data_IF_576835675894
#
_entry.id   IF_576835675894
#
_cell.length_a   1.000
_cell.length_b   1.000
_cell.length_c   1.000
_cell.angle_alpha   90.00
_cell.angle_beta   90.00
_cell.angle_gamma   90.00
#
_symmetry.space_group_name_H-M   'P 1'
#
loop_
_entity.id
_entity.type
_entity.pdbx_description
1 polymer ?
#
# COMPACT_ATOMS: atom_id res chain seq x y z
N UNK A 1 -24.49 -1.02 -3.82
CA UNK A 1 -24.57 -2.13 -4.23
C UNK A 1 -23.50 -2.98 -4.39
N UNK A 2 -23.28 -4.24 -3.98
CA UNK A 2 -21.54 -5.07 -4.80
C UNK A 2 -22.43 -6.29 -4.90
N UNK A 3 -20.84 -6.68 -6.36
CA UNK A 3 -21.00 -8.01 -6.74
C UNK A 3 -19.57 -8.38 -6.37
N UNK A 4 -19.50 -10.14 -5.98
CA UNK A 4 -18.43 -10.59 -6.20
C UNK A 4 -18.73 -11.62 -7.50
N UNK A 5 -17.87 -11.39 -8.35
CA UNK A 5 -17.99 -12.09 -9.38
C UNK A 5 -16.53 -13.06 -9.78
N UNK A 6 -16.70 -14.07 -9.84
CA UNK A 6 -15.97 -15.37 -9.91
C UNK A 6 -15.64 -15.79 -10.82
N UNK A 7 -14.13 -16.42 -11.35
CA UNK A 7 -13.55 -16.74 -12.37
C UNK A 7 -13.14 -18.05 -12.24
N UNK A 8 -12.86 -18.83 -13.21
CA UNK A 8 -11.85 -19.64 -12.69
C UNK A 8 -10.03 -18.79 -12.92
N UNK A 9 -9.33 -20.14 -12.85
CA UNK A 9 -8.07 -20.18 -12.85
C UNK A 9 -7.47 -19.21 -15.01
N UNK A 10 -8.44 -19.39 -15.86
CA UNK A 10 -8.33 -18.84 -17.05
C UNK A 10 -8.68 -17.53 -17.21
N UNK A 11 -9.71 -17.31 -16.20
CA UNK A 11 -10.62 -16.26 -16.74
C UNK A 11 -12.02 -16.42 -16.85
N UNK A 12 -12.74 -17.49 -17.62
CA UNK A 12 -14.00 -17.67 -17.57
C UNK A 12 -14.57 -17.70 -16.34
N UNK A 13 -15.85 -17.17 -17.02
CA UNK A 13 -16.74 -16.89 -15.78
C UNK A 13 -17.29 -17.97 -14.59
N UNK A 14 -17.78 -18.34 -13.56
CA UNK A 14 -18.23 -19.09 -13.13
C UNK A 14 -19.76 -18.42 -12.51
N UNK A 15 -19.62 -17.31 -11.25
CA UNK A 15 -21.08 -17.15 -11.10
C UNK A 15 -20.45 -15.49 -10.62
N UNK A 16 -21.52 -14.76 -9.85
CA UNK A 16 -21.68 -13.84 -9.43
C UNK A 16 -22.35 -14.01 -7.81
N UNK A 17 -21.75 -13.36 -6.85
CA UNK A 17 -22.48 -13.59 -6.00
C UNK A 17 -22.98 -12.48 -5.83
N UNK A 18 -24.31 -11.59 -5.15
CA UNK A 18 -24.95 -10.55 -4.99
C UNK A 18 -24.81 -10.67 -3.42
N UNK A 19 -24.75 -9.75 -3.36
CA UNK A 19 -25.16 -9.23 -1.71
C UNK A 19 -25.92 -9.77 -0.72
N UNK A 20 -27.01 -10.48 -1.05
CA UNK A 20 -27.80 -11.31 -0.46
C UNK A 20 -27.21 -12.86 -0.26
N UNK A 21 -26.39 -13.43 -0.70
CA UNK A 21 -25.65 -14.30 -0.58
C UNK A 21 -24.24 -14.36 0.06
N UNK A 22 -23.77 -13.02 0.60
CA UNK A 22 -22.60 -12.47 1.49
C UNK A 22 -23.05 -11.88 2.25
N UNK A 23 -22.59 -13.09 3.55
CA UNK A 23 -22.59 -12.77 5.05
C UNK A 23 -22.05 -11.67 5.35
N UNK A 24 -22.60 -10.48 6.22
CA UNK A 24 -21.62 -9.71 6.57
C UNK A 24 -21.08 -8.93 5.85
N UNK A 25 -21.41 -8.78 4.78
CA UNK A 25 -20.50 -8.43 3.38
C UNK A 25 -18.60 -8.42 3.09
N UNK A 26 -18.25 -8.05 2.74
CA UNK A 26 -16.61 -8.21 2.53
C UNK A 26 -15.36 -7.30 3.22
N UNK A 27 -14.03 -7.44 3.50
CA UNK A 27 -13.49 -6.69 3.69
C UNK A 27 -12.11 -7.11 3.04
N UNK A 28 -11.48 -6.08 2.77
CA UNK A 28 -10.35 -6.10 2.08
C UNK A 28 -8.98 -4.71 2.51
N UNK A 29 -8.16 -4.74 2.49
CA UNK A 29 -7.17 -3.76 2.40
C UNK A 29 -6.32 -3.87 1.04
N UNK A 30 -5.91 -2.13 1.11
CA UNK A 30 -5.18 -1.63 -0.28
C UNK A 30 -4.08 -0.94 0.44
N UNK A 31 -2.34 -1.25 0.18
CA UNK A 31 -1.65 -0.34 0.77
C UNK A 31 -0.58 0.11 -0.25
N UNK A 32 0.08 0.94 -0.23
CA UNK A 32 1.59 1.47 -1.00
C UNK A 32 2.30 0.36 -0.62
N UNK A 33 2.65 0.43 -2.27
CA UNK A 33 3.73 -0.26 -2.34
C UNK A 33 3.05 -2.00 -2.26
N UNK A 34 1.98 -2.04 -2.12
CA UNK A 34 1.48 -3.83 -1.58
C UNK A 34 0.53 -4.08 -2.57
N UNK A 35 -0.67 -2.99 -3.19
CA UNK A 35 -1.53 -3.19 -3.74
C UNK A 35 -2.64 -3.72 -2.64
N UNK A 36 -3.58 -4.66 -3.15
CA UNK A 36 -4.47 -5.13 -2.27
C UNK A 36 -4.30 -6.49 -1.42
N UNK A 37 -4.60 -6.57 -0.73
CA UNK A 37 -4.65 -7.72 0.45
C UNK A 37 -5.78 -8.03 1.28
N UNK A 38 -5.76 -9.73 1.21
CA UNK A 38 -6.63 -9.89 2.95
C UNK A 38 -8.03 -9.99 2.57
N UNK A 39 -8.42 -9.90 1.02
CA UNK A 39 -9.65 -10.03 0.63
C UNK A 39 -10.66 -10.98 1.50
N UNK A 40 -11.12 -10.91 2.44
CA UNK A 40 -11.80 -12.05 2.83
C UNK A 40 -13.66 -11.65 3.05
N UNK A 41 -14.27 -12.68 2.53
CA UNK A 41 -15.82 -12.77 2.58
C UNK A 41 -16.36 -14.39 3.06
N UNK A 42 -17.80 -14.56 3.47
CA UNK A 42 -18.62 -15.51 3.86
C UNK A 42 -19.62 -15.73 3.07
N UNK A 43 -19.99 -16.41 2.66
CA UNK A 43 -20.93 -16.75 1.46
C UNK A 43 -21.74 -18.42 1.47
N UNK A 44 -23.42 -18.13 1.34
CA UNK A 44 -24.26 -19.45 1.17
C UNK A 44 -24.59 -19.94 0.02
N UNK A 45 -24.61 -20.55 -0.15
CA UNK A 45 -24.82 -21.67 -1.55
C UNK A 45 -23.94 -22.97 -2.18
N UNK A 46 -24.52 -23.45 -2.68
CA UNK A 46 -23.87 -24.47 -3.71
C UNK A 46 -22.96 -24.02 -5.17
N UNK A 47 -22.07 -23.05 -4.50
CA UNK A 47 -21.59 -22.15 -5.79
C UNK A 47 -19.98 -23.25 -5.70
N UNK A 48 -19.24 -23.74 -6.11
CA UNK A 48 -18.14 -24.25 -5.96
C UNK A 48 -17.38 -23.06 -6.56
N UNK A 49 -16.45 -22.56 -5.46
CA UNK A 49 -15.16 -21.81 -5.50
C UNK A 49 -14.01 -22.64 -4.67
N UNK A 50 -13.22 -22.81 -5.94
CA UNK A 50 -11.58 -23.09 -6.27
C UNK A 50 -10.48 -22.51 -5.41
N UNK A 51 -9.43 -22.84 -5.28
CA UNK A 51 -8.02 -22.67 -4.59
C UNK A 51 -8.14 -22.11 -6.45
N UNK A 52 -6.96 -20.77 -6.67
CA UNK A 52 -6.50 -20.27 -7.26
C UNK A 52 -8.17 -19.59 -8.14
N UNK A 53 -9.43 -20.36 -8.12
CA UNK A 53 -10.01 -18.72 -8.79
C UNK A 53 -9.75 -17.73 -8.45
N UNK A 54 -10.14 -16.78 -9.56
CA UNK A 54 -9.94 -15.34 -9.01
C UNK A 54 -11.46 -14.78 -9.26
N UNK A 55 -11.19 -13.62 -8.24
CA UNK A 55 -12.14 -12.70 -7.69
C UNK A 55 -12.44 -11.47 -8.05
N UNK A 56 -13.44 -10.92 -8.28
CA UNK A 56 -13.43 -9.40 -8.58
C UNK A 56 -14.33 -8.65 -7.83
N UNK A 57 -14.21 -7.67 -7.35
CA UNK A 57 -15.19 -7.18 -6.54
C UNK A 57 -15.71 -5.77 -7.19
N UNK A 58 -17.37 -5.88 -7.48
CA UNK A 58 -17.58 -4.64 -7.97
C UNK A 58 -18.61 -3.61 -7.44
N UNK A 59 -18.14 -2.36 -7.25
CA UNK A 59 -19.18 -1.60 -7.05
C UNK A 59 -19.92 -0.63 -7.65
N UNK A 60 -21.34 -1.13 -8.03
CA UNK A 60 -21.70 -0.50 -9.34
C UNK A 60 -20.84 -1.09 -10.75
N UNK A 61 -20.51 -0.19 -11.39
CA UNK A 61 -19.36 -0.76 -12.72
C UNK A 61 -18.25 -1.16 -12.33
N UNK A 62 -17.80 0.02 -11.39
CA UNK A 62 -16.42 0.16 -10.96
C UNK A 62 -15.35 -1.32 -10.44
N UNK A 63 -14.86 -1.61 -10.79
CA UNK A 63 -13.87 -2.54 -10.09
C UNK A 63 -13.26 -2.30 -9.20
N UNK A 64 -13.41 -2.76 -8.07
CA UNK A 64 -12.67 -2.08 -6.88
C UNK A 64 -11.94 -2.92 -6.09
N UNK A 65 -12.02 -4.20 -6.34
CA UNK A 65 -11.05 -5.22 -5.76
C UNK A 65 -10.98 -6.07 -6.97
N UNK A 66 -9.14 -6.78 -6.96
CA UNK A 66 -9.11 -8.00 -7.78
C UNK A 66 -8.23 -9.23 -7.39
N UNK A 67 -8.06 -10.21 -6.69
CA UNK A 67 -7.21 -11.09 -6.27
C UNK A 67 -7.48 -12.74 -7.00
N UNK A 68 -6.41 -13.49 -6.34
CA UNK A 68 -7.23 -14.59 -6.54
C UNK A 68 -7.32 -15.14 -4.99
N UNK A 69 -8.10 -16.69 -4.90
CA UNK A 69 -8.46 -17.75 -4.17
C UNK A 69 -7.06 -18.10 -3.34
N UNK A 70 -6.75 -18.50 -2.54
CA UNK A 70 -5.72 -18.69 -1.18
C UNK A 70 -6.45 -19.70 -0.50
N UNK A 71 -7.72 -19.53 0.32
CA UNK A 71 -7.95 -20.41 1.64
C UNK A 71 -9.09 -20.42 1.04
N UNK A 72 -10.20 -21.34 1.71
CA UNK A 72 -11.44 -21.76 1.45
C UNK A 72 -11.88 -22.68 3.14
N UNK A 73 -12.65 -21.93 3.92
CA UNK A 73 -13.13 -23.07 4.79
C UNK A 73 -14.64 -22.70 4.94
N UNK A 74 -15.09 -24.33 5.48
CA UNK A 74 -16.92 -24.67 5.62
C UNK A 74 -16.27 -24.26 7.19
N UNK A 75 -18.12 -23.28 7.46
CA UNK A 75 -18.20 -22.63 8.34
C UNK A 75 -19.23 -23.58 9.26
N UNK A 76 -18.46 -24.44 10.06
CA UNK A 76 -19.39 -25.82 11.03
C UNK A 76 -20.41 -25.34 12.07
N UNK A 77 -21.11 -24.21 12.08
CA UNK A 77 -22.42 -23.08 12.88
C UNK A 77 -23.03 -22.81 11.91
N UNK A 78 -23.03 -22.91 10.71
CA UNK A 78 -23.84 -22.54 9.32
C UNK A 78 -23.98 -23.97 8.42
N UNK A 79 -24.96 -23.95 8.19
CA UNK A 79 -24.94 -24.85 7.30
C UNK A 79 -25.23 -24.43 5.69
N UNK A 80 -23.72 -25.06 5.22
CA UNK A 80 -23.46 -24.52 3.88
C UNK A 80 -22.79 -23.24 3.96
N UNK A 81 -22.47 -22.70 4.79
CA UNK A 81 -21.63 -21.42 4.49
C UNK A 81 -20.28 -22.05 4.37
N UNK A 82 -19.36 -20.85 3.81
CA UNK A 82 -17.86 -20.80 3.00
C UNK A 82 -17.61 -19.56 3.31
N UNK A 83 -16.25 -19.48 4.41
CA UNK A 83 -15.44 -18.46 4.14
C UNK A 83 -14.56 -18.58 2.86
N UNK A 84 -14.32 -17.49 2.47
CA UNK A 84 -12.83 -17.64 1.14
C UNK A 84 -11.87 -16.37 1.74
N UNK A 85 -10.60 -16.21 1.82
CA UNK A 85 -10.12 -15.76 1.58
C UNK A 85 -9.11 -15.57 0.41
N UNK A 86 -9.05 -14.58 -0.63
CA UNK A 86 -8.27 -14.27 -1.42
C UNK A 86 -6.83 -13.38 -1.23
N UNK A 87 -6.17 -12.63 -1.98
CA UNK A 87 -4.78 -12.01 -1.71
C UNK A 87 -5.01 -11.52 -3.64
N UNK A 88 -4.19 -10.66 -3.78
CA UNK A 88 -3.97 -10.11 -4.94
C UNK A 88 -2.53 -10.55 -5.29
N UNK A 89 -2.74 -10.43 -7.40
CA UNK A 89 -2.05 -11.16 -8.00
C UNK A 89 -0.34 -10.50 -7.74
N UNK A 90 -0.37 -9.56 -7.07
CA UNK A 90 1.01 -9.05 -6.80
C UNK A 90 2.26 -9.66 -6.58
N UNK A 91 1.62 -10.00 -5.33
CA UNK A 91 2.47 -11.32 -4.08
C UNK A 91 2.34 -12.71 -4.88
N UNK A 92 1.58 -13.31 -5.53
CA UNK A 92 1.59 -14.29 -6.00
C UNK A 92 2.20 -14.42 -7.09
N UNK A 93 2.86 -13.78 -7.99
CA UNK A 93 3.48 -13.37 -9.63
C UNK A 93 4.82 -13.32 -9.40
N UNK A 94 5.13 -12.37 -8.29
CA UNK A 94 6.48 -11.48 -8.16
C UNK A 94 6.85 -12.26 -7.18
N UNK A 95 6.42 -13.06 -5.85
CA UNK A 95 7.01 -13.40 -5.02
C UNK A 95 8.08 -14.60 -5.14
N UNK A 96 7.88 -15.18 -6.41
CA UNK A 96 8.76 -16.38 -6.58
C UNK A 96 9.44 -16.47 -7.88
N UNK A 97 9.29 -15.49 -8.79
CA UNK A 97 10.84 -15.19 -9.72
C UNK A 97 11.55 -14.79 -9.53
N UNK A 98 12.70 -14.95 -9.48
CA UNK A 98 13.79 -14.87 -9.55
C UNK A 98 14.33 -13.55 -10.61
N UNK A 99 15.16 -12.44 -10.60
CA UNK A 99 15.54 -11.06 -10.95
C UNK A 99 16.69 -11.33 -10.88
N UNK A 100 16.97 -11.01 -12.21
CA UNK A 100 18.71 -11.30 -12.62
C UNK A 100 19.56 -10.85 -11.72
N UNK A 101 20.83 -11.75 -11.64
CA UNK A 101 21.80 -10.48 -10.79
C UNK A 101 22.36 -9.58 -11.83
N UNK A 102 23.08 -8.51 -11.13
CA UNK A 102 23.75 -7.54 -11.40
C UNK A 102 23.73 -6.01 -10.64
N UNK A 103 24.31 -5.14 -11.42
CA UNK A 103 24.10 -3.86 -11.17
C UNK A 103 23.69 -3.43 -12.05
N UNK A 104 22.33 -2.56 -11.70
CA UNK A 104 21.58 -1.44 -12.30
C UNK A 104 22.16 0.23 -11.84
N UNK A 105 22.15 0.42 -13.16
CA UNK A 105 22.02 1.95 -12.79
C UNK A 105 21.17 2.66 -13.95
N UNK A 106 20.39 3.11 -13.83
CA UNK A 106 19.00 2.69 -14.54
C UNK A 106 17.92 3.82 -14.19
N UNK A 107 16.96 4.37 -14.46
CA UNK A 107 15.92 5.25 -14.32
C UNK A 107 15.04 4.15 -13.51
N UNK A 108 14.49 4.43 -11.96
CA UNK A 108 13.28 3.50 -12.02
C UNK A 108 12.29 3.10 -12.71
N UNK A 109 11.65 4.00 -12.74
CA UNK A 109 10.57 4.02 -14.06
C UNK A 109 10.38 2.71 -14.87
N UNK A 110 11.50 2.69 -15.93
CA UNK A 110 12.14 1.86 -16.70
C UNK A 110 12.46 0.17 -16.20
N UNK A 111 12.99 0.38 -15.02
CA UNK A 111 13.12 -1.01 -14.53
C UNK A 111 11.78 -1.43 -13.84
N UNK A 112 10.83 -0.75 -13.32
CA UNK A 112 9.57 -1.27 -13.01
C UNK A 112 8.80 -1.35 -14.46
N UNK A 113 8.65 -0.78 -15.01
CA UNK A 113 8.08 -1.42 -16.63
C UNK A 113 8.82 -2.43 -17.40
N UNK A 114 10.40 -2.42 -17.26
CA UNK A 114 10.86 -3.92 -17.61
C UNK A 114 10.19 -5.13 -16.59
N UNK A 115 10.19 -5.13 -15.19
CA UNK A 115 9.59 -6.09 -14.63
C UNK A 115 8.42 -6.31 -15.10
N UNK A 116 7.05 -5.45 -15.08
CA UNK A 116 5.56 -5.68 -15.91
C UNK A 116 5.66 -6.50 -16.92
N UNK A 117 6.38 -6.05 -17.89
CA UNK A 117 6.54 -6.38 -19.57
C UNK A 117 7.29 -7.99 -19.51
N UNK A 118 7.90 -8.61 -18.39
CA UNK A 118 8.51 -9.57 -18.35
C UNK A 118 7.30 -10.73 -17.82
N UNK A 119 6.95 -10.24 -17.24
CA UNK A 119 6.09 -10.63 -16.35
C UNK A 119 4.23 -11.20 -17.27
N UNK A 120 3.76 -10.55 -18.39
CA UNK A 120 3.67 -10.72 -19.24
C UNK A 120 1.89 -11.78 -18.67
N UNK A 121 1.51 -10.28 -18.05
CA UNK A 121 -0.08 -11.11 -17.74
C UNK A 121 -0.92 -10.04 -17.57
N UNK A 122 -0.69 -9.01 -18.64
CA UNK A 122 -1.85 -7.99 -19.18
C UNK A 122 -1.79 -6.81 -18.12
N UNK A 123 -0.79 -6.44 -17.28
CA UNK A 123 -0.45 -5.36 -16.89
C UNK A 123 -0.68 -4.14 -17.64
N UNK A 124 -1.21 -2.71 -17.26
CA UNK A 124 -0.98 -1.64 -17.85
C UNK A 124 -0.20 -0.80 -17.16
N UNK A 125 1.30 -0.69 -18.24
CA UNK A 125 2.06 0.38 -17.48
C UNK A 125 2.10 1.90 -17.81
N UNK A 126 0.88 2.55 -18.25
CA UNK A 126 0.81 3.83 -18.76
C UNK A 126 0.37 4.37 -17.34
N UNK A 127 0.50 4.31 -15.94
CA UNK A 127 0.26 4.79 -15.03
C UNK A 127 1.22 4.99 -14.49
N UNK A 128 2.69 4.43 -15.29
CA UNK A 128 4.22 4.81 -14.43
C UNK A 128 4.29 6.22 -15.19
N UNK A 129 4.83 7.31 -14.00
CA UNK A 129 5.41 8.44 -14.32
C UNK A 129 6.93 8.13 -14.45
N UNK A 130 7.27 9.48 -15.05
CA UNK A 130 9.09 9.52 -14.76
C UNK A 130 9.61 9.50 -13.70
N UNK A 131 10.50 9.02 -12.67
CA UNK A 131 11.25 9.11 -11.65
C UNK A 131 12.16 10.47 -12.44
N UNK A 132 12.76 11.35 -11.80
CA UNK A 132 14.01 12.33 -12.37
C UNK A 132 15.04 11.88 -12.03
N UNK A 133 15.45 10.88 -11.45
CA UNK A 133 16.55 10.84 -11.53
C UNK A 133 16.76 8.95 -11.63
N UNK A 134 18.07 9.08 -12.00
CA UNK A 134 18.59 7.46 -12.34
C UNK A 134 19.43 7.15 -10.48
N UNK A 135 19.07 5.84 -10.53
CA UNK A 135 19.49 5.06 -9.33
C UNK A 135 20.56 4.15 -9.56
N UNK A 136 21.56 3.74 -8.84
CA UNK A 136 22.74 2.52 -8.69
C UNK A 136 22.06 1.70 -7.36
N UNK A 137 21.72 0.36 -7.92
CA UNK A 137 21.36 -1.04 -7.22
C UNK A 137 22.13 -2.13 -7.83
N UNK A 138 22.31 -3.00 -6.81
CA UNK A 138 22.94 -4.39 -7.06
C UNK A 138 22.13 -5.24 -6.44
N UNK A 139 22.09 -5.96 -7.20
CA UNK A 139 20.65 -7.45 -7.65
C UNK A 139 21.63 -8.49 -7.27
N UNK A 140 21.66 -9.14 -5.93
CA UNK A 140 21.78 -10.32 -5.55
C UNK A 140 21.05 -11.02 -5.19
N UNK A 141 20.28 -12.26 -6.00
CA UNK A 141 19.38 -12.98 -5.13
C UNK A 141 18.21 -13.03 -5.38
N UNK A 142 17.06 -11.98 -5.27
CA UNK A 142 16.22 -11.13 -5.36
C UNK A 142 15.24 -12.25 -5.81
N UNK A 143 13.98 -12.04 -5.69
CA UNK A 143 13.11 -12.22 -6.62
C UNK A 143 12.27 -10.56 -7.05
N UNK A 144 11.79 -10.73 -7.97
CA UNK A 144 10.97 -9.56 -8.51
C UNK A 144 10.30 -8.77 -7.58
N UNK A 145 9.85 -9.50 -6.15
CA UNK A 145 8.86 -8.82 -5.59
C UNK A 145 10.13 -7.81 -4.65
N UNK A 146 10.76 -8.65 -3.92
CA UNK A 146 12.19 -8.33 -3.31
C UNK A 146 12.56 -6.99 -3.45
N UNK A 147 13.30 -7.09 -5.43
CA UNK A 147 13.31 -6.48 -5.84
C UNK A 147 12.98 -4.87 -5.98
N UNK A 148 11.72 -5.07 -6.36
CA UNK A 148 11.00 -3.66 -6.28
C UNK A 148 11.06 -2.80 -5.50
N UNK A 149 10.82 -4.00 -3.79
CA UNK A 149 10.69 -3.28 -2.66
C UNK A 149 12.13 -2.74 -2.38
N UNK A 150 12.96 -3.02 -2.87
CA UNK A 150 14.73 -2.41 -2.67
C UNK A 150 14.39 -1.02 -3.77
N UNK A 151 13.96 -1.40 -4.73
CA UNK A 151 14.13 -0.18 -5.68
C UNK A 151 13.36 0.91 -4.92
N UNK A 152 12.13 0.30 -4.28
CA UNK A 152 11.31 1.60 -3.57
C UNK A 152 11.20 2.56 -2.03
N UNK A 153 12.16 1.49 -1.60
CA UNK A 153 13.20 2.21 -0.55
C UNK A 153 14.43 3.13 -0.93
N UNK A 154 14.55 3.29 -2.17
CA UNK A 154 15.14 4.40 -3.33
C UNK A 154 15.13 5.19 -3.25
N UNK A 155 13.43 5.26 -3.82
CA UNK A 155 12.41 6.35 -4.39
C UNK A 155 11.88 6.92 -3.16
N UNK A 156 11.98 7.72 -2.76
CA UNK A 156 11.24 8.22 -1.61
C UNK A 156 10.14 9.13 -2.35
N UNK A 157 9.34 9.06 -1.30
CA UNK A 157 7.87 9.64 -1.70
C UNK A 157 7.05 9.60 -2.98
N UNK A 158 7.64 8.26 -3.74
CA UNK A 158 7.02 7.57 -4.95
C UNK A 158 6.70 6.26 -4.13
N UNK A 159 5.62 6.47 -4.80
CA UNK A 159 4.53 4.78 -4.34
C UNK A 159 4.29 4.15 -5.43
N UNK A 160 4.14 2.68 -5.45
CA UNK A 160 4.06 1.73 -6.53
C UNK A 160 2.48 1.02 -6.08
N UNK A 161 1.37 1.23 -7.12
CA UNK A 161 0.35 -0.14 -6.69
C UNK A 161 -0.19 0.26 -8.20
N UNK A 162 -1.09 -1.85 -7.97
CA UNK A 162 -1.75 -2.22 -8.83
C UNK A 162 -3.11 -1.49 -8.71
N UNK A 163 -4.28 -1.28 -9.39
CA UNK A 163 -5.25 -1.02 -9.23
C UNK A 163 -6.23 -2.38 -9.45
N UNK A 164 -7.73 -2.50 -9.66
CA UNK A 164 -8.35 -3.81 -9.71
C UNK A 164 -8.42 -3.70 -10.88
N UNK A 165 -8.07 -2.72 -12.23
CA UNK A 165 -7.82 -3.18 -13.13
C UNK A 165 -6.66 -3.58 -13.84
N UNK A 166 -5.81 -3.60 -13.05
CA UNK A 166 -4.18 -4.36 -13.68
C UNK A 166 -3.47 -3.09 -14.43
N UNK A 167 -3.60 -1.81 -13.63
CA UNK A 167 -2.95 -0.62 -14.17
C UNK A 167 -2.37 -0.70 -12.98
N UNK A 168 -0.37 -0.21 -13.91
CA UNK A 168 0.41 -0.04 -12.76
C UNK A 168 0.19 1.62 -12.63
N UNK A 169 0.71 1.70 -11.29
CA UNK A 169 1.02 3.15 -11.22
C UNK A 169 2.10 3.30 -10.07
N UNK A 170 3.22 4.37 -10.83
CA UNK A 170 4.53 5.08 -9.89
C UNK A 170 4.32 6.06 -10.42
N UNK A 171 4.29 6.54 -9.32
CA UNK A 171 4.44 8.29 -9.08
C UNK A 171 4.26 8.87 -7.48
N UNK A 172 4.70 10.11 -7.02
CA UNK A 172 5.00 10.89 -5.75
C UNK A 172 3.54 11.58 -5.69
N UNK A 173 2.39 11.16 -6.67
CA UNK A 173 1.15 12.06 -6.15
C UNK A 173 -0.16 11.62 -6.31
N UNK A 174 -1.22 11.09 -6.19
CA UNK A 174 -2.39 10.95 -6.33
C UNK A 174 -3.11 11.88 -6.13
N UNK A 175 -4.65 11.38 -6.59
CA UNK A 175 -5.66 12.17 -6.27
C UNK A 175 -6.24 12.63 -5.11
N UNK A 176 -6.18 14.42 -5.20
CA UNK A 176 -6.80 15.03 -3.72
C UNK A 176 -8.12 14.86 -3.29
N UNK A 177 -8.46 14.55 -2.12
CA UNK A 177 -9.73 13.79 -1.78
C UNK A 177 -9.79 15.29 -0.34
N UNK A 178 -10.83 16.09 -0.17
CA UNK A 178 -11.26 16.89 1.10
C UNK A 178 -12.66 16.11 1.40
N UNK A 179 -12.24 15.70 2.44
CA UNK A 179 -12.90 15.13 3.55
C UNK A 179 -13.77 16.46 4.81
N UNK A 180 -15.38 16.30 4.95
CA UNK A 180 -15.64 16.94 5.98
C UNK A 180 -16.26 16.19 7.52
N UNK A 181 -15.48 16.40 8.25
CA UNK A 181 -16.02 15.71 9.68
C UNK A 181 -17.33 16.10 9.68
N UNK A 182 -17.97 14.55 10.48
CA UNK A 182 -19.11 14.69 11.02
C UNK A 182 -20.60 14.61 9.43
N UNK A 183 -19.98 14.72 8.15
CA UNK A 183 -20.37 14.27 6.96
C UNK A 183 -20.10 12.89 6.21
N UNK A 184 -18.86 13.58 5.52
CA UNK A 184 -17.88 12.26 4.59
C UNK A 184 -17.21 11.56 5.71
N UNK A 185 -16.98 11.72 7.07
CA UNK A 185 -16.03 11.22 7.79
C UNK A 185 -16.88 11.39 9.49
N UNK A 186 -16.59 10.55 10.39
CA UNK A 186 -17.46 10.35 11.47
C UNK A 186 -16.40 10.34 12.88
N UNK A 187 -15.06 9.37 12.61
CA UNK A 187 -13.84 9.51 13.22
C UNK A 187 -12.29 9.78 12.68
N UNK A 188 -11.75 10.07 13.68
CA UNK A 188 -10.59 10.24 13.73
C UNK A 188 -9.73 9.83 14.57
N UNK A 189 -8.70 9.07 14.61
CA UNK A 189 -8.23 8.29 15.53
C UNK A 189 -6.82 8.97 15.61
N UNK A 190 -5.75 9.16 16.19
CA UNK A 190 -4.64 9.63 15.92
C UNK A 190 -3.78 9.17 17.62
N UNK A 191 -2.85 7.92 16.75
CA UNK A 191 -2.13 7.56 17.95
C UNK A 191 -0.57 7.76 17.24
N UNK A 192 0.03 7.45 18.41
CA UNK A 192 1.58 7.55 18.59
C UNK A 192 2.35 6.20 18.93
N UNK A 193 3.33 5.94 17.93
CA UNK A 193 4.61 4.86 18.23
C UNK A 193 5.62 5.23 18.06
N UNK A 194 6.15 4.95 19.47
CA UNK A 194 7.68 5.47 19.32
C UNK A 194 8.45 4.14 19.64
N UNK A 195 8.12 3.00 19.63
CA UNK A 195 8.65 2.08 19.63
C UNK A 195 9.78 1.66 18.78
N UNK A 196 10.34 1.95 17.17
CA UNK A 196 11.00 2.23 16.70
C UNK A 196 11.39 3.44 15.81
N UNK A 197 11.37 4.06 17.01
CA UNK A 197 12.38 5.43 17.12
C UNK A 197 13.72 5.68 17.30
N UNK A 198 14.45 6.30 15.76
CA UNK A 198 15.96 6.62 15.66
C UNK A 198 15.65 8.39 15.19
N UNK A 199 16.24 9.02 15.81
CA UNK A 199 16.71 10.47 15.18
C UNK A 199 18.08 10.45 14.66
N UNK A 200 19.25 9.67 14.82
CA UNK A 200 20.26 9.60 14.49
C UNK A 200 20.72 8.62 13.70
N UNK A 201 20.51 8.26 12.36
CA UNK A 201 21.05 7.27 12.00
C UNK A 201 22.40 7.04 10.57
N UNK A 202 22.86 5.66 11.14
CA UNK A 202 24.51 5.86 10.44
C UNK A 202 24.15 4.43 9.48
N UNK A 203 24.48 4.74 8.07
CA UNK A 203 23.87 3.69 6.99
C UNK A 203 25.71 3.24 6.56
N UNK A 204 25.87 1.74 6.58
CA UNK A 204 27.02 1.33 5.95
C UNK A 204 26.67 0.94 4.46
N UNK A 205 27.82 1.22 4.17
CA UNK A 205 27.48 0.69 2.42
C UNK A 205 29.01 0.16 1.74
N UNK A 206 29.07 -0.01 0.66
CA UNK A 206 30.10 -0.97 -0.06
C UNK A 206 30.95 0.04 -0.20
N UNK A 207 31.26 1.37 -0.21
CA UNK A 207 32.09 2.08 -0.13
C UNK A 207 32.39 3.01 0.92
N UNK A 208 31.46 2.92 1.86
CA UNK A 208 31.69 3.91 3.20
C UNK A 208 30.87 3.79 4.63
N UNK A 209 30.69 5.07 5.05
CA UNK A 209 29.01 4.82 5.57
C UNK A 209 29.03 6.61 5.20
N UNK A 210 27.64 6.84 5.51
CA UNK A 210 27.28 8.21 5.50
C UNK A 210 26.17 8.30 6.60
N UNK A 211 26.02 9.42 7.22
CA UNK A 211 25.34 9.37 8.53
C UNK A 211 24.04 11.15 8.46
N UNK A 212 23.23 10.47 8.99
CA UNK A 212 21.79 11.90 9.16
C UNK A 212 21.60 11.82 10.32
N UNK A 213 21.33 13.16 10.63
CA UNK A 213 20.76 13.45 12.39
C UNK A 213 19.54 13.84 12.48
N UNK A 214 18.48 14.28 13.14
CA UNK A 214 17.30 15.03 13.17
C UNK A 214 17.55 16.21 14.61
N UNK A 215 18.39 16.69 14.19
CA UNK A 215 18.93 18.05 15.99
C UNK A 215 17.62 18.60 16.42
N UNK A 216 16.49 18.97 15.61
CA UNK A 216 15.16 19.58 16.34
C UNK A 216 14.54 17.88 17.07
N UNK A 217 14.58 16.95 16.75
CA UNK A 217 13.95 15.94 17.68
C UNK A 217 14.87 15.14 18.50
N UNK A 218 16.48 15.80 18.61
CA UNK A 218 17.54 15.08 19.61
C UNK A 218 17.44 16.02 20.82
N UNK A 219 16.97 17.44 20.44
CA UNK A 219 16.88 18.47 21.47
C UNK A 219 15.78 17.69 22.34
N UNK A 220 14.38 17.46 21.81
CA UNK A 220 13.43 17.40 22.64
C UNK A 220 13.20 15.55 22.98
N UNK A 221 13.37 14.91 22.45
CA UNK A 221 13.77 13.26 23.17
C UNK A 221 14.94 12.99 23.48
N UNK A 222 15.99 13.06 23.39
CA UNK A 222 17.12 12.76 23.21
C UNK A 222 18.01 12.19 22.19
N UNK A 223 18.88 11.63 22.40
CA UNK A 223 19.47 11.10 20.73
C UNK A 223 19.10 9.68 20.83
N UNK A 224 18.13 8.87 20.10
CA UNK A 224 18.45 7.51 19.55
C UNK A 224 18.92 7.07 18.48
N UNK A 225 19.93 6.21 18.56
CA UNK A 225 20.76 6.09 17.14
C UNK A 225 20.38 4.49 16.71
N UNK A 226 20.23 4.79 15.31
CA UNK A 226 20.51 2.96 14.30
C UNK A 226 21.96 3.13 13.33
N UNK A 227 22.27 1.72 13.16
CA UNK A 227 23.13 1.67 12.34
C UNK A 227 22.24 0.42 11.52
N UNK A 228 22.66 0.87 10.30
CA UNK A 228 21.88 0.13 9.07
C UNK A 228 23.12 -0.45 8.16
N UNK A 229 23.33 -1.80 8.13
CA UNK A 229 24.18 -2.13 6.87
C UNK A 229 23.42 -2.31 5.68
N UNK A 230 23.53 -1.68 4.57
CA UNK A 230 23.19 -2.46 3.28
C UNK A 230 24.34 -2.30 1.95
N UNK A 231 24.87 -3.40 1.61
CA UNK A 231 26.08 -3.58 1.21
C UNK A 231 25.79 -3.70 -0.38
N UNK A 232 24.54 -3.69 -0.91
CA UNK A 232 23.92 -3.48 -2.25
C UNK A 232 24.24 -2.07 -2.83
N UNK A 233 24.15 -1.04 -1.60
CA UNK A 233 24.60 0.39 -2.29
C UNK A 233 25.92 1.02 -2.38
N UNK A 234 25.93 0.98 -3.60
CA UNK A 234 27.53 1.36 -4.58
C UNK A 234 27.90 2.95 -4.31
N UNK A 235 26.92 3.88 -4.56
CA UNK A 235 27.20 5.02 -4.46
C UNK A 235 26.96 6.15 -3.03
N UNK A 236 27.69 7.12 -2.91
CA UNK A 236 27.01 8.04 -1.98
C UNK A 236 25.70 8.85 -1.96
N UNK A 237 25.47 9.35 -3.30
CA UNK A 237 24.18 9.97 -3.25
C UNK A 237 22.80 9.16 -2.94
N UNK A 238 23.13 7.52 -3.76
CA UNK A 238 22.21 6.80 -3.27
C UNK A 238 21.89 6.21 -1.75
N UNK A 239 23.43 6.36 -1.20
CA UNK A 239 23.46 6.35 0.35
C UNK A 239 22.63 7.23 1.40
N UNK A 240 22.73 8.48 0.59
CA UNK A 240 22.15 9.75 1.18
C UNK A 240 20.95 9.48 0.84
N UNK A 241 20.12 9.17 -0.37
CA UNK A 241 18.78 9.49 -0.43
C UNK A 241 17.97 8.15 0.57
N UNK A 242 18.84 6.66 0.61
CA UNK A 242 18.55 5.97 1.87
C UNK A 242 18.38 6.54 3.25
N UNK A 243 19.46 7.22 3.42
CA UNK A 243 19.20 7.92 4.81
C UNK A 243 17.96 8.86 5.05
N UNK A 244 17.52 9.52 4.19
CA UNK A 244 16.80 10.70 4.51
C UNK A 244 15.55 9.75 4.26
N UNK A 245 15.13 8.84 3.71
CA UNK A 245 14.03 7.92 3.25
C UNK A 245 13.92 7.19 4.79
N UNK A 246 14.95 6.80 5.85
CA UNK A 246 15.29 5.85 6.79
C UNK A 246 15.07 6.86 7.93
N UNK A 247 15.34 7.57 8.12
CA UNK A 247 14.97 8.82 8.89
C UNK A 247 13.58 8.91 8.67
N UNK A 248 12.66 9.25 7.52
CA UNK A 248 11.88 9.49 7.96
C UNK A 248 10.65 8.16 7.98
N UNK A 249 11.14 6.76 7.86
CA UNK A 249 10.52 5.53 8.36
C UNK A 249 10.65 5.22 9.60
N UNK A 250 11.90 6.14 10.64
CA UNK A 250 12.07 5.69 11.43
C UNK A 250 11.67 6.83 12.52
N UNK A 251 11.03 7.65 12.08
CA UNK A 251 10.88 8.67 12.67
C UNK A 251 9.31 8.28 13.60
N UNK A 252 9.02 8.87 14.98
CA UNK A 252 7.99 9.36 15.48
C UNK A 252 6.44 8.78 15.09
N UNK A 253 6.20 7.64 15.04
CA UNK A 253 5.03 7.11 14.09
C UNK A 253 3.58 7.62 14.61
N UNK A 254 3.08 8.80 14.12
CA UNK A 254 1.91 9.00 14.37
C UNK A 254 0.95 8.71 13.02
N UNK A 255 0.24 7.95 13.60
CA UNK A 255 -0.74 7.08 12.51
C UNK A 255 -2.18 8.08 13.03
N UNK A 256 -2.38 8.50 11.72
CA UNK A 256 -3.88 9.03 11.28
C UNK A 256 -4.56 8.13 10.82
N UNK A 257 -6.08 7.56 11.56
CA UNK A 257 -6.99 7.12 11.20
C UNK A 257 -8.14 7.89 10.63
N UNK A 258 -8.62 8.11 9.64
CA UNK A 258 -10.10 8.52 9.43
C UNK A 258 -10.99 7.45 8.73
N UNK A 259 -12.19 7.20 9.58
CA UNK A 259 -13.33 6.35 9.25
C UNK A 259 -14.31 6.82 8.28
N UNK A 260 -14.85 6.56 6.90
CA UNK A 260 -14.89 7.60 6.08
C UNK A 260 -16.29 6.79 5.71
N UNK A 261 -17.80 7.38 5.48
CA UNK A 261 -19.10 7.31 5.31
C UNK A 261 -19.14 6.57 4.00
N UNK A 262 -20.63 6.20 3.96
CA UNK A 262 -21.08 5.97 2.84
C UNK A 262 -21.59 7.50 1.79
N UNK A 263 -21.30 8.20 2.73
CA UNK A 263 -21.82 9.97 1.88
C UNK A 263 -20.91 10.21 1.12
N UNK A 264 -19.65 9.96 1.36
CA UNK A 264 -18.16 9.82 0.41
C UNK A 264 -18.38 8.59 -0.38
N UNK A 265 -17.73 8.46 -1.57
CA UNK A 265 -17.24 7.71 -2.51
C UNK A 265 -16.21 7.31 -1.80
N UNK A 266 -15.93 6.31 -1.22
CA UNK A 266 -14.95 6.19 -0.43
C UNK A 266 -14.16 5.09 -1.40
N UNK A 267 -14.69 4.60 -2.72
CA UNK A 267 -14.01 3.84 -3.42
C UNK A 267 -13.09 4.49 -4.26
N UNK A 268 -13.15 5.79 -4.37
CA UNK A 268 -12.09 6.69 -5.33
C UNK A 268 -10.78 6.80 -4.30
N UNK A 269 -10.88 6.72 -2.86
CA UNK A 269 -9.72 7.15 -1.92
C UNK A 269 -8.53 5.36 -2.43
N UNK A 270 -7.55 5.89 -2.73
CA UNK A 270 -6.75 4.69 -3.15
C UNK A 270 -4.90 4.90 -2.11
N UNK A 271 -4.50 4.05 -1.78
CA UNK A 271 -3.18 4.41 -1.42
C UNK A 271 -2.43 5.28 -2.22
N UNK A 272 -1.50 6.30 -1.76
CA UNK A 272 -1.02 7.11 -2.62
C UNK A 272 -1.44 8.49 -2.63
N UNK A 273 -2.70 8.47 -2.52
CA UNK A 273 -3.93 9.91 -2.74
C UNK A 273 -3.51 10.43 -1.18
N UNK A 274 -3.95 12.07 -1.67
CA UNK A 274 -3.70 12.75 -0.90
C UNK A 274 -5.79 13.31 0.35
N UNK A 275 -5.29 13.39 1.67
CA UNK A 275 -6.37 13.51 2.10
C UNK A 275 -5.95 14.86 2.82
N UNK A 276 -6.96 15.86 2.79
CA UNK A 276 -7.26 16.68 3.36
C UNK A 276 -9.09 16.64 4.27
N UNK A 277 -8.76 16.88 5.45
CA UNK A 277 -10.20 16.71 6.19
C UNK A 277 -10.17 18.05 7.10
N UNK A 278 -11.44 18.68 7.23
CA UNK A 278 -11.95 20.10 7.71
C UNK A 278 -12.95 19.61 8.77
N UNK A 279 -12.78 20.01 9.64
CA UNK A 279 -13.41 20.09 10.96
C UNK A 279 -13.75 21.32 11.77
N UNK A 280 -14.48 21.85 12.49
CA UNK A 280 -14.59 23.31 13.12
C UNK A 280 -13.17 23.65 13.99
N UNK A 281 -12.33 22.44 14.54
CA UNK A 281 -11.56 23.14 15.23
C UNK A 281 -10.49 22.16 15.08
N UNK A 282 -10.22 21.80 13.68
CA UNK A 282 -9.11 20.80 13.59
C UNK A 282 -9.14 20.52 12.17
N UNK A 283 -8.20 20.89 11.00
CA UNK A 283 -7.76 20.36 9.85
C UNK A 283 -6.62 19.59 9.89
N UNK A 284 -6.54 18.56 8.85
CA UNK A 284 -6.02 18.04 8.67
C UNK A 284 -5.55 17.67 6.79
N UNK A 285 -4.36 18.25 6.35
CA UNK A 285 -3.95 18.88 5.55
C UNK A 285 -2.94 18.09 4.64
N UNK A 286 -3.81 17.99 3.39
CA UNK A 286 -2.51 17.11 2.41
C UNK A 286 -1.76 16.02 2.33
N UNK A 287 -2.52 15.04 3.17
CA UNK A 287 -1.55 13.59 4.01
C UNK A 287 -2.10 12.72 3.22
N UNK A 288 -0.58 11.86 2.82
CA UNK A 288 -0.70 10.86 1.57
C UNK A 288 -1.20 9.73 2.43
N UNK A 289 -2.28 8.94 1.71
CA UNK A 289 -3.37 7.91 1.99
C UNK A 289 -1.93 6.70 1.66
N UNK A 290 -1.75 5.89 2.94
CA UNK A 290 -1.08 4.79 3.19
C UNK A 290 -1.81 3.17 3.47
N UNK A 291 -2.73 3.58 3.53
CA UNK A 291 -3.21 2.49 3.66
C UNK A 291 -5.13 2.72 3.39
N UNK A 292 -5.78 1.73 2.93
CA UNK A 292 -7.48 1.89 2.99
C UNK A 292 -7.64 0.50 3.29
N UNK A 293 -8.27 0.70 4.37
CA UNK A 293 -9.33 -0.88 4.57
C UNK A 293 -10.68 -0.54 4.31
N UNK A 294 -11.38 -1.74 3.57
CA UNK A 294 -12.33 -1.66 2.82
C UNK A 294 -13.46 -2.66 3.49
N UNK A 295 -14.93 -2.12 3.75
CA UNK A 295 -16.14 -2.13 4.13
C UNK A 295 -17.12 -2.14 2.85
N UNK A 296 -18.10 -2.96 2.78
CA UNK A 296 -19.42 -2.45 1.83
C UNK A 296 -19.81 -1.15 1.83
N UNK A 297 -20.08 -0.57 3.04
CA UNK A 297 -20.60 0.95 3.49
C UNK A 297 -19.61 1.79 4.52
N UNK A 298 -18.22 1.43 4.43
CA UNK A 298 -17.31 1.79 4.34
C UNK A 298 -15.73 2.25 4.52
N UNK A 299 -14.86 3.14 4.82
CA UNK A 299 -13.54 2.82 4.62
C UNK A 299 -12.98 3.03 6.18
N UNK A 300 -11.80 2.81 6.43
CA UNK A 300 -10.60 2.96 7.28
C UNK A 300 -9.50 3.80 6.56
N UNK A 301 -9.04 4.84 6.54
CA UNK A 301 -7.81 5.20 5.54
C UNK A 301 -6.95 5.99 7.04
N UNK A 302 -5.70 5.07 6.34
CA UNK A 302 -4.50 5.25 7.30
C UNK A 302 -3.79 6.12 6.73
N UNK A 303 -3.52 7.51 7.12
CA UNK A 303 -2.74 8.35 6.86
C UNK A 303 -0.78 8.72 6.65
N UNK A 304 -0.03 8.72 6.13
CA UNK A 304 1.27 9.25 6.48
C UNK A 304 1.54 10.21 7.67
N UNK A 305 2.75 9.82 8.50
CA UNK A 305 2.66 10.52 9.90
C UNK A 305 2.75 11.79 10.07
N UNK A 306 2.62 12.27 11.09
CA UNK A 306 2.12 13.68 11.41
C UNK A 306 3.61 14.16 11.95
N UNK A 307 3.84 15.35 11.77
CA UNK A 307 4.87 16.15 11.88
C UNK A 307 4.05 16.91 13.81
N UNK A 308 4.01 16.38 14.56
CA UNK A 308 3.88 16.63 16.13
C UNK A 308 1.60 17.30 16.01
N UNK A 309 2.04 16.82 17.31
CA UNK A 309 0.79 16.92 17.65
C UNK A 309 0.56 18.70 18.05
N UNK A 310 1.78 18.91 18.53
CA UNK A 310 2.09 20.42 18.79
C UNK A 310 1.70 21.55 17.56
N UNK A 311 1.81 21.29 16.19
CA UNK A 311 1.08 21.54 14.83
C UNK A 311 -0.75 21.63 14.65
N UNK A 312 -1.04 21.39 15.37
CA UNK A 312 -2.31 20.91 15.50
C UNK A 312 -3.00 21.83 16.58
N UNK A 313 -2.04 22.21 17.39
CA UNK A 313 -2.78 23.09 18.67
C UNK A 313 -2.46 24.45 18.68
N UNK A 314 -1.44 24.94 17.63
CA UNK A 314 -0.79 26.10 16.92
C UNK A 314 -1.06 27.33 16.35
N UNK A 315 -2.13 26.15 15.63
CA UNK A 315 -3.13 26.75 14.45
C UNK A 315 -4.39 27.59 15.24
N UNK A 316 -4.54 28.63 16.26
CA UNK A 316 -5.24 28.93 16.82
C UNK A 316 -5.52 30.83 16.23
#
# INVERSE_FOLDING_TARGET
MYNIKIYDRNWTFKTTLSEKLVHCGYSFSASVNWGYSGLTFEYFGNVEIRHRDRVKIYKETQAIYQGFVNWITKLSDRSGGKQVIATSWMLGLLAFKPYPNGEKNWNPSELIREVFDKISQGFKTNGIKEYPWTITIKVENLTYLWFLQELLKLTKDWTLFIDAENAVHFNSSGEKHQLTYGLDCFKIDIAEESSNYFNAITLNYDWGNASIKDEAWIKTYGISELVVDESQIKDKTTAELRLKALLQEKSIIKSCRVSVNNEYDFTKIKPWDRISVRNTNRIIENKIVKQVQYWPNTAVVTLDSYQTLEHFISKK
#
